data_IF_286250621237
#
_entry.id   IF_286250621237
#
_cell.length_a   1.000
_cell.length_b   1.000
_cell.length_c   1.000
_cell.angle_alpha   90.00
_cell.angle_beta   90.00
_cell.angle_gamma   90.00
#
_symmetry.space_group_name_H-M   'P 1'
#
loop_
_entity.id
_entity.type
_entity.pdbx_description
1 polymer ?
#
# COMPACT_ATOMS: atom_id res chain seq x y z
N UNK A 1 0.42 -18.06 31.87
CA UNK A 1 -1.21 -17.98 32.30
C UNK A 1 -1.72 -17.58 30.66
N UNK A 2 -2.62 -18.46 30.75
CA UNK A 2 -3.96 -18.33 29.46
C UNK A 2 -4.19 -17.06 29.73
N UNK A 3 -4.12 -15.91 28.05
CA UNK A 3 -4.55 -15.11 28.40
C UNK A 3 -6.23 -15.20 27.80
N UNK A 4 -7.10 -14.79 28.37
CA UNK A 4 -8.77 -15.13 27.53
C UNK A 4 -8.60 -14.23 26.55
N UNK A 5 -8.94 -14.24 25.48
CA UNK A 5 -9.07 -13.38 24.35
C UNK A 5 -10.51 -13.11 24.12
N UNK A 6 -10.82 -12.41 24.14
CA UNK A 6 -12.05 -11.08 24.20
C UNK A 6 -12.74 -11.70 22.52
N UNK A 7 -13.91 -11.30 22.38
CA UNK A 7 -14.50 -11.78 21.29
C UNK A 7 -14.56 -10.40 20.32
N UNK A 8 -14.18 -9.41 21.23
CA UNK A 8 -14.12 -8.11 20.41
C UNK A 8 -12.24 -8.17 19.77
N UNK A 9 -11.52 -8.64 20.90
CA UNK A 9 -10.15 -9.21 20.05
C UNK A 9 -10.03 -9.71 18.87
N UNK A 10 -10.84 -11.40 18.51
CA UNK A 10 -10.93 -12.04 18.09
C UNK A 10 -11.71 -11.11 16.37
N UNK A 11 -12.81 -10.52 16.62
CA UNK A 11 -13.15 -9.82 15.62
C UNK A 11 -12.62 -8.66 15.14
N UNK A 12 -11.79 -8.41 15.72
CA UNK A 12 -10.96 -7.03 15.66
C UNK A 12 -9.68 -7.20 14.41
N UNK A 13 -8.99 -8.25 14.99
CA UNK A 13 -7.95 -9.19 14.36
C UNK A 13 -8.91 -9.64 12.78
N UNK A 14 -9.80 -10.16 13.02
CA UNK A 14 -10.14 -10.78 11.89
C UNK A 14 -10.41 -9.09 10.55
N UNK A 15 -11.31 -8.93 11.09
CA UNK A 15 -11.55 -7.26 10.79
C UNK A 15 -10.13 -6.66 9.99
N UNK A 16 -8.86 -6.83 10.63
CA UNK A 16 -7.62 -6.21 9.92
C UNK A 16 -7.48 -7.12 8.87
N UNK A 17 -7.51 -8.26 9.04
CA UNK A 17 -6.87 -9.06 8.05
C UNK A 17 -8.05 -9.16 6.78
N UNK A 18 -9.16 -9.36 7.36
CA UNK A 18 -9.84 -9.06 5.68
C UNK A 18 -10.06 -7.47 5.12
N UNK A 19 -9.78 -6.35 5.56
CA UNK A 19 -9.37 -4.94 5.32
C UNK A 19 -8.12 -5.14 4.92
N UNK A 20 -6.62 -6.35 4.95
CA UNK A 20 -5.76 -6.53 4.40
C UNK A 20 -5.81 -7.24 2.88
N UNK A 21 -6.26 -8.16 3.09
CA UNK A 21 -7.14 -8.92 2.11
C UNK A 21 -7.76 -7.96 0.72
N UNK A 22 -8.73 -7.20 1.43
CA UNK A 22 -9.53 -6.31 0.29
C UNK A 22 -8.70 -5.08 0.04
N UNK A 23 -7.89 -4.84 0.15
CA UNK A 23 -7.09 -4.12 -0.25
C UNK A 23 -6.19 -4.28 -1.17
N UNK A 24 -5.45 -5.50 -1.16
CA UNK A 24 -4.62 -6.16 -1.96
C UNK A 24 -5.16 -6.98 -3.62
N UNK A 25 -6.42 -7.31 -3.10
CA UNK A 25 -8.01 -7.82 -3.78
C UNK A 25 -7.92 -6.43 -5.13
N UNK A 26 -8.61 -5.57 -4.44
CA UNK A 26 -8.55 -4.24 -4.95
C UNK A 26 -7.21 -3.64 -5.79
N UNK A 27 -6.20 -3.72 -5.36
CA UNK A 27 -4.85 -3.59 -5.94
C UNK A 27 -4.61 -4.73 -7.09
N UNK A 28 -4.77 -5.76 -6.97
CA UNK A 28 -4.76 -6.71 -7.99
C UNK A 28 -5.60 -6.29 -9.63
N UNK A 29 -7.19 -6.25 -8.95
CA UNK A 29 -8.16 -5.38 -9.88
C UNK A 29 -7.57 -4.62 -10.73
N UNK A 30 -7.45 -3.37 -9.68
CA UNK A 30 -6.42 -1.92 -10.38
C UNK A 30 -5.52 -2.46 -11.21
N UNK A 31 -4.64 -2.78 -11.17
CA UNK A 31 -3.81 -3.74 -11.92
C UNK A 31 -3.67 -4.21 -12.77
N UNK A 32 -4.90 -4.84 -13.14
CA UNK A 32 -5.27 -5.63 -14.26
C UNK A 32 -5.91 -4.98 -14.88
N UNK A 33 -7.24 -3.89 -14.70
CA UNK A 33 -7.65 -2.92 -15.39
C UNK A 33 -7.51 -2.10 -16.00
N UNK A 34 -5.99 -1.92 -15.24
CA UNK A 34 -5.54 -0.13 -15.77
C UNK A 34 -4.13 -0.90 -16.95
N UNK A 35 -4.52 -2.06 -17.47
CA UNK A 35 -3.59 -2.51 -19.31
C UNK A 35 -4.40 -2.09 -20.06
N UNK A 36 -5.83 -2.03 -19.86
CA UNK A 36 -6.94 -2.02 -21.22
C UNK A 36 -7.12 -0.66 -21.41
N UNK A 37 -8.38 -0.23 -22.00
CA UNK A 37 -9.01 0.46 -22.28
C UNK A 37 -9.60 1.58 -20.90
N UNK A 38 -9.13 2.89 -20.82
CA UNK A 38 -9.27 3.61 -19.86
C UNK A 38 -10.84 3.62 -19.06
N UNK A 39 -11.52 3.80 -18.02
CA UNK A 39 -12.43 3.17 -17.01
C UNK A 39 -12.26 4.40 -16.14
N UNK A 40 -13.36 5.34 -16.17
CA UNK A 40 -13.18 6.39 -14.95
C UNK A 40 -13.53 5.21 -13.30
N UNK A 41 -13.93 4.38 -13.12
CA UNK A 41 -14.33 3.66 -11.86
C UNK A 41 -12.51 3.53 -11.01
N UNK A 42 -11.57 2.97 -11.96
CA UNK A 42 -10.56 2.83 -12.20
C UNK A 42 -9.33 4.12 -11.23
N UNK A 43 -9.84 5.14 -11.71
CA UNK A 43 -9.42 6.30 -10.73
C UNK A 43 -10.10 6.53 -9.39
N UNK A 44 -11.42 6.28 -9.16
CA UNK A 44 -12.39 6.43 -7.77
C UNK A 44 -11.89 5.11 -7.16
N UNK A 45 -11.77 3.98 -7.49
CA UNK A 45 -10.99 2.84 -6.66
C UNK A 45 -9.83 2.92 -6.11
N UNK A 46 -9.16 3.69 -6.79
CA UNK A 46 -7.80 4.13 -6.60
C UNK A 46 -7.73 4.94 -5.85
N UNK A 47 -8.40 6.08 -5.70
CA UNK A 47 -8.41 6.82 -4.29
C UNK A 47 -9.03 6.27 -3.10
N UNK A 48 -9.68 5.74 -3.35
CA UNK A 48 -10.08 4.70 -2.08
C UNK A 48 -9.34 3.79 -1.33
N UNK A 49 -8.45 3.34 -2.45
CA UNK A 49 -7.58 2.46 -1.93
C UNK A 49 -6.36 3.37 -1.55
N UNK A 50 -5.92 4.20 -1.71
CA UNK A 50 -4.92 5.26 -1.01
C UNK A 50 -5.42 5.84 0.25
N UNK A 51 -6.45 6.20 0.34
CA UNK A 51 -7.49 6.76 1.66
C UNK A 51 -7.63 5.89 2.05
N UNK A 52 -7.52 4.40 2.23
CA UNK A 52 -7.87 3.55 2.95
C UNK A 52 -6.53 3.20 3.56
N UNK A 53 -5.25 3.20 2.85
CA UNK A 53 -4.06 2.80 2.87
C UNK A 53 -3.78 4.32 4.10
N UNK A 54 -4.11 5.40 3.69
CA UNK A 54 -3.85 6.56 4.87
C UNK A 54 -4.22 6.19 6.15
N UNK A 55 -5.38 5.93 6.12
CA UNK A 55 -6.17 5.37 7.45
C UNK A 55 -5.44 4.32 8.35
N UNK A 56 -5.26 3.44 7.54
CA UNK A 56 -3.88 1.98 8.06
C UNK A 56 -3.11 2.39 8.30
N UNK A 57 -2.16 3.34 8.07
CA UNK A 57 -1.04 3.94 8.14
C UNK A 57 -0.90 4.53 9.47
N UNK A 58 -1.70 5.53 9.15
CA UNK A 58 -2.23 6.62 10.79
C UNK A 58 -2.59 5.72 12.09
N UNK A 59 -2.90 4.87 12.71
CA UNK A 59 -3.06 3.92 13.20
C UNK A 59 -2.09 3.47 13.55
N UNK A 60 -0.71 3.04 12.17
CA UNK A 60 0.07 2.11 12.26
C UNK A 60 1.58 3.13 13.06
N UNK A 61 1.37 4.00 12.45
CA UNK A 61 2.43 5.21 13.00
C UNK A 61 2.52 5.30 14.42
N UNK A 62 0.81 6.04 14.50
CA UNK A 62 0.25 6.05 16.06
C UNK A 62 0.70 4.86 17.31
N UNK A 63 0.84 3.69 16.63
CA UNK A 63 1.14 2.69 17.82
C UNK A 63 2.75 2.63 17.89
N UNK A 64 3.56 2.53 16.97
CA UNK A 64 5.23 3.04 16.94
C UNK A 64 5.77 4.33 17.42
N UNK A 65 4.69 5.33 17.38
CA UNK A 65 4.84 6.91 18.28
C UNK A 65 4.78 5.78 20.09
N UNK A 66 3.56 5.60 19.99
CA UNK A 66 2.95 5.14 21.52
C UNK A 66 4.65 4.11 22.27
N UNK A 67 4.86 3.27 21.67
CA UNK A 67 5.77 2.33 21.78
C UNK A 67 7.14 3.37 22.21
N UNK A 68 7.69 4.14 21.31
CA UNK A 68 8.39 4.71 21.20
C UNK A 68 8.64 5.70 23.11
N UNK A 69 7.28 6.29 23.00
CA UNK A 69 7.12 7.17 23.84
C UNK A 69 6.89 6.48 25.60
N UNK A 70 6.60 4.97 25.36
CA UNK A 70 6.23 4.23 26.79
C UNK A 70 7.77 3.93 26.82
N UNK A 71 8.89 3.54 25.67
CA UNK A 71 10.29 2.81 25.81
C UNK A 71 10.71 4.22 26.56
N UNK A 72 10.40 5.18 26.50
CA UNK A 72 11.50 6.59 26.97
C UNK A 72 11.12 6.65 28.28
N UNK A 73 10.31 6.18 29.25
CA UNK A 73 9.66 6.44 30.40
C UNK A 73 10.34 4.91 31.23
N UNK A 74 10.54 3.78 30.25
CA UNK A 74 10.64 2.51 30.41
C UNK A 74 11.85 1.77 29.77
N UNK A 75 13.12 2.15 29.60
CA UNK A 75 13.89 1.72 28.68
C UNK A 75 14.63 0.30 28.75
N UNK A 76 14.20 -0.19 29.83
CA UNK A 76 14.64 -1.37 29.89
C UNK A 76 13.31 -2.55 30.03
N UNK A 77 12.52 -2.03 29.68
CA UNK A 77 10.69 -2.30 29.96
C UNK A 77 11.01 -3.14 28.46
N UNK A 78 9.56 -4.52 28.95
CA UNK A 78 9.72 -5.11 27.66
C UNK A 78 8.77 -4.45 26.67
N UNK A 79 8.91 -4.44 24.94
CA UNK A 79 8.04 -3.65 24.24
C UNK A 79 6.44 -3.55 24.59
N UNK A 80 6.45 -2.42 24.75
CA UNK A 80 4.50 -2.18 25.20
C UNK A 80 3.50 -2.07 24.29
N UNK A 81 2.58 -1.90 23.93
CA UNK A 81 1.65 -1.91 22.98
C UNK A 81 0.41 -1.47 23.69
N UNK A 82 -0.62 -0.18 22.77
CA UNK A 82 -1.66 0.13 23.45
C UNK A 82 -2.50 -0.89 23.87
N UNK A 83 -3.66 -0.86 24.87
CA UNK A 83 -4.67 -1.88 24.76
C UNK A 83 -4.98 -2.37 23.47
N UNK A 84 -5.25 -1.37 22.32
CA UNK A 84 -5.94 -1.70 21.08
C UNK A 84 -4.99 -2.80 20.27
N UNK A 85 -3.44 -2.05 19.95
CA UNK A 85 -2.52 -3.27 19.81
C UNK A 85 -2.57 -4.34 20.15
N UNK A 86 -2.43 -4.39 21.70
CA UNK A 86 -2.55 -5.73 22.34
C UNK A 86 -3.24 -6.39 22.19
N UNK A 87 -4.77 -6.06 22.23
CA UNK A 87 -5.85 -6.78 21.73
C UNK A 87 -5.83 -7.64 20.19
N UNK A 88 -5.67 -6.91 19.44
CA UNK A 88 -5.39 -6.87 18.21
C UNK A 88 -4.30 -8.30 17.88
N UNK A 89 -3.04 -8.11 18.36
CA UNK A 89 -2.07 -9.25 18.46
C UNK A 89 -2.10 -10.30 19.26
N UNK A 90 -3.19 -10.59 20.38
CA UNK A 90 -3.59 -11.85 21.21
C UNK A 90 -4.94 -12.14 20.18
N UNK A 91 -5.43 -11.63 19.45
CA UNK A 91 -6.75 -12.04 18.54
C UNK A 91 -6.18 -12.71 17.33
N UNK A 92 -4.90 -12.45 16.89
CA UNK A 92 -4.22 -12.68 15.67
C UNK A 92 -2.96 -14.18 16.20
N UNK A 93 -2.54 -14.08 17.54
CA UNK A 93 -2.22 -15.21 18.25
C UNK A 93 -3.07 -16.57 18.38
N UNK A 94 -4.21 -16.13 17.92
CA UNK A 94 -4.52 -17.47 18.17
C UNK A 94 -4.46 -18.72 17.12
N UNK A 95 -3.97 -18.05 16.43
CA UNK A 95 -3.34 -19.15 15.21
C UNK A 95 -2.70 -20.27 15.58
N UNK A 96 -1.49 -19.65 16.68
CA UNK A 96 -0.18 -20.53 16.90
C UNK A 96 -0.33 -20.06 18.80
N UNK A 97 -0.97 -20.64 19.79
CA UNK A 97 -0.95 -19.69 21.38
C UNK A 97 0.24 -20.30 21.65
N UNK A 98 1.06 -21.33 21.44
CA UNK A 98 2.22 -21.28 21.62
C UNK A 98 3.33 -20.57 21.10
N UNK A 99 3.42 -19.73 20.43
CA UNK A 99 3.93 -19.07 19.86
C UNK A 99 3.63 -17.27 20.19
N UNK A 100 4.07 -17.17 21.63
CA UNK A 100 3.59 -15.63 22.31
C UNK A 100 4.14 -14.20 21.27
N UNK A 101 5.38 -14.36 20.40
CA UNK A 101 5.54 -13.62 19.63
C UNK A 101 4.12 -13.37 18.50
N UNK A 102 4.19 -14.44 17.75
CA UNK A 102 3.40 -14.76 16.32
C UNK A 102 2.43 -13.58 16.25
N UNK A 103 1.88 -13.64 17.03
CA UNK A 103 0.22 -12.21 16.81
C UNK A 103 0.88 -10.72 16.52
N UNK A 104 2.22 -10.42 16.97
CA UNK A 104 2.54 -9.83 17.33
C UNK A 104 3.23 -9.22 15.75
N UNK A 105 3.74 -10.15 15.51
CA UNK A 105 5.09 -10.63 13.89
C UNK A 105 3.87 -10.31 12.82
N UNK A 106 2.17 -10.84 13.20
CA UNK A 106 1.13 -10.69 12.22
C UNK A 106 0.40 -9.41 11.93
N UNK A 107 0.33 -9.24 13.09
CA UNK A 107 -0.06 -7.27 13.17
C UNK A 107 0.93 -6.76 12.50
N UNK A 108 2.25 -6.43 12.37
CA UNK A 108 2.85 -5.45 12.10
C UNK A 108 2.29 -6.16 10.21
N UNK A 109 3.11 -7.00 10.42
CA UNK A 109 3.22 -7.54 8.56
C UNK A 109 1.44 -7.00 8.06
N UNK A 110 0.84 -7.28 8.55
CA UNK A 110 -0.31 -6.80 8.28
C UNK A 110 -0.96 -5.17 8.04
N UNK A 111 -0.42 -4.86 9.43
CA UNK A 111 -0.58 -2.89 8.98
C UNK A 111 0.30 -2.42 8.11
N UNK A 112 1.80 -2.92 7.64
CA UNK A 112 2.51 -2.56 6.78
C UNK A 112 2.14 -2.98 4.86
N UNK A 113 1.61 -4.43 5.11
CA UNK A 113 0.79 -4.88 4.24
C UNK A 113 -0.63 -3.37 3.14
N UNK A 114 -1.28 -3.00 4.37
CA UNK A 114 -2.38 -2.19 4.37
C UNK A 114 -1.52 -1.07 3.89
N UNK A 115 -0.50 -0.14 4.56
CA UNK A 115 0.03 0.35 4.11
C UNK A 115 0.94 0.56 2.33
N UNK A 116 1.34 -0.54 2.52
CA UNK A 116 2.22 -0.71 1.19
C UNK A 116 1.09 -1.25 -0.13
N UNK A 117 -0.18 -1.15 -0.04
CA UNK A 117 -1.21 -1.28 -0.56
C UNK A 117 -1.76 -0.04 -1.32
N UNK A 118 -1.80 1.03 -0.12
CA UNK A 118 -2.08 2.78 -0.58
C UNK A 118 -0.81 2.83 -1.06
N UNK A 119 0.20 3.06 -0.80
CA UNK A 119 1.43 3.20 -1.75
C UNK A 119 1.30 2.58 -3.30
N UNK A 120 1.07 1.16 -3.51
CA UNK A 120 1.01 0.92 -4.72
C UNK A 120 -0.58 1.57 -5.76
N UNK A 121 -1.41 1.77 -4.86
CA UNK A 121 -2.27 3.14 -5.47
C UNK A 121 -2.40 4.00 -5.77
N UNK A 122 -1.14 4.62 -5.29
CA UNK A 122 -0.18 5.65 -5.62
C UNK A 122 0.33 5.90 -6.99
N UNK A 123 1.10 4.85 -6.95
CA UNK A 123 1.91 4.39 -8.71
C UNK A 123 0.80 3.67 -9.87
N UNK A 124 -0.23 3.09 -9.44
CA UNK A 124 -1.44 2.83 -10.17
C UNK A 124 -2.67 3.67 -10.80
N UNK A 125 -3.00 4.64 -9.85
CA UNK A 125 -3.36 6.32 -9.68
C UNK A 125 -2.70 6.82 -11.14
N UNK A 126 -1.36 7.04 -10.99
CA UNK A 126 0.11 7.58 -11.61
C UNK A 126 0.42 6.74 -12.94
N UNK A 127 -0.22 5.87 -13.53
CA UNK A 127 0.59 5.38 -14.47
C UNK A 127 -0.01 5.57 -15.72
N UNK A 128 -1.17 6.23 -16.05
CA UNK A 128 -1.20 7.22 -17.65
C UNK A 128 -0.70 8.66 -17.37
N UNK A 129 0.21 9.02 -16.35
CA UNK A 129 0.84 10.64 -15.85
C UNK A 129 2.71 10.24 -15.16
N UNK A 130 3.33 9.45 -15.89
CA UNK A 130 4.48 9.03 -15.97
C UNK A 130 5.19 9.93 -15.38
N UNK A 131 5.01 11.76 -15.72
CA UNK A 131 6.38 12.59 -15.53
C UNK A 131 5.67 13.64 -14.27
N UNK A 132 4.71 12.55 -13.45
CA UNK A 132 4.29 13.07 -11.99
C UNK A 132 4.95 12.72 -10.65
N UNK A 133 5.40 13.67 -10.11
CA UNK A 133 6.35 14.00 -8.91
C UNK A 133 5.55 12.69 -7.91
N UNK A 134 3.91 12.91 -7.77
CA UNK A 134 3.69 11.50 -7.16
C UNK A 134 3.50 10.96 -7.79
N UNK A 135 3.85 9.88 -8.58
CA UNK A 135 4.88 8.82 -9.19
C UNK A 135 6.07 8.75 -8.67
N UNK A 136 6.92 9.67 -8.90
CA UNK A 136 8.22 9.26 -8.46
C UNK A 136 8.34 8.71 -6.61
N UNK A 137 8.05 9.67 -5.85
CA UNK A 137 7.20 9.72 -4.63
C UNK A 137 7.09 8.21 -4.07
N UNK A 138 5.84 7.58 -5.13
CA UNK A 138 5.10 6.37 -5.04
C UNK A 138 5.66 5.13 -4.80
N UNK A 139 6.83 5.39 -6.15
CA UNK A 139 7.77 3.89 -6.51
C UNK A 139 8.49 3.98 -5.39
N UNK A 140 9.39 4.99 -4.89
CA UNK A 140 10.14 5.13 -3.97
C UNK A 140 9.79 4.56 -2.63
N UNK A 141 8.24 4.54 -1.85
CA UNK A 141 7.53 4.20 -1.06
C UNK A 141 7.59 2.70 -1.51
N UNK A 142 7.12 2.43 -2.30
CA UNK A 142 6.76 1.24 -3.05
C UNK A 142 7.97 0.23 -2.56
N UNK A 143 8.76 0.69 -2.85
CA UNK A 143 10.40 0.39 -2.56
C UNK A 143 11.04 -0.41 -1.50
N UNK A 144 10.87 1.28 -0.54
CA UNK A 144 11.37 1.17 0.97
C UNK A 144 10.54 0.10 1.74
N UNK A 145 8.97 0.69 1.86
CA UNK A 145 7.89 -0.46 2.48
C UNK A 145 7.63 -1.55 1.70
N UNK A 146 8.32 -2.01 0.42
CA UNK A 146 8.57 -3.08 0.12
C UNK A 146 9.74 -4.34 1.07
N UNK A 147 10.59 -3.63 1.24
CA UNK A 147 11.84 -3.95 1.56
C UNK A 147 11.56 -4.23 3.31
N UNK A 148 10.96 -3.18 3.78
CA UNK A 148 10.38 -3.22 5.16
C UNK A 148 9.39 -4.79 5.44
N UNK A 149 8.27 -4.22 4.38
CA UNK A 149 7.62 -5.61 4.16
C UNK A 149 8.25 -7.01 4.27
N UNK A 150 8.74 -7.60 3.63
CA UNK A 150 9.29 -8.64 3.42
C UNK A 150 10.26 -8.99 4.36
N UNK A 151 11.04 -7.69 5.14
CA UNK A 151 11.50 -8.08 6.65
C UNK A 151 10.44 -8.51 7.46
N UNK A 152 8.85 -7.83 7.80
CA UNK A 152 8.25 -8.64 8.57
C UNK A 152 7.64 -9.99 8.13
N UNK A 153 7.52 -10.25 6.33
CA UNK A 153 7.58 -11.49 6.27
C UNK A 153 8.31 -12.79 6.51
N UNK A 154 9.44 -12.38 7.02
CA UNK A 154 10.52 -13.18 6.92
C UNK A 154 10.47 -13.40 8.66
N UNK A 155 10.53 -12.19 9.82
CA UNK A 155 10.27 -12.36 10.84
C UNK A 155 9.13 -13.33 11.22
N UNK A 156 8.07 -13.21 10.57
CA UNK A 156 6.74 -14.09 10.66
C UNK A 156 7.09 -15.27 10.34
N UNK A 157 7.75 -15.45 9.05
CA UNK A 157 7.62 -16.69 8.82
C UNK A 157 9.00 -17.64 9.54
N UNK A 158 9.68 -16.58 10.04
CA UNK A 158 10.60 -17.50 11.43
C UNK A 158 10.03 -18.14 12.24
N UNK A 159 9.33 -17.05 13.31
CA UNK A 159 8.36 -17.54 14.05
C UNK A 159 7.35 -18.62 13.71
N UNK A 160 6.61 -18.42 13.04
CA UNK A 160 5.71 -19.48 12.23
C UNK A 160 6.26 -20.76 12.18
N UNK A 161 7.59 -21.15 11.98
CA UNK A 161 8.63 -22.14 11.47
C UNK A 161 9.00 -22.84 12.41
N UNK A 162 9.16 -22.09 13.71
CA UNK A 162 9.43 -22.35 15.05
C UNK A 162 10.96 -21.90 15.53
N UNK A 163 11.24 -21.02 15.02
CA UNK A 163 12.29 -20.51 15.63
C UNK A 163 12.08 -19.66 17.10
N UNK A 164 13.27 -19.70 17.75
CA UNK A 164 12.74 -19.06 18.91
C UNK A 164 12.50 -17.06 19.32
N UNK A 165 12.89 -16.80 18.02
CA UNK A 165 12.88 -15.80 18.20
C UNK A 165 12.59 -15.02 16.65
N UNK A 166 12.09 -14.26 16.36
CA UNK A 166 12.07 -13.80 14.93
C UNK A 166 13.53 -13.16 14.04
N UNK A 167 13.39 -13.71 13.07
CA UNK A 167 15.00 -13.40 12.40
C UNK A 167 14.86 -12.53 11.28
N UNK A 168 15.80 -11.48 11.48
CA UNK A 168 15.59 -10.37 10.40
C UNK A 168 16.67 -9.01 10.66
N UNK A 169 16.23 -8.02 10.04
CA UNK A 169 16.89 -6.97 9.92
C UNK A 169 17.15 -6.40 11.21
N UNK A 170 15.85 -6.17 11.41
CA UNK A 170 15.61 -5.19 13.27
C UNK A 170 16.26 -6.34 14.50
N UNK A 171 16.41 -7.68 13.69
CA UNK A 171 17.24 -8.65 15.42
C UNK A 171 18.77 -8.92 14.93
N UNK A 172 19.12 -8.36 13.67
CA UNK A 172 20.85 -8.09 12.97
C UNK A 172 20.44 -9.93 12.88
N UNK A 173 19.68 -10.53 11.90
CA UNK A 173 19.16 -11.70 11.76
C UNK A 173 19.07 -12.68 12.77
N UNK A 174 18.89 -12.58 13.84
CA UNK A 174 18.57 -13.24 14.64
C UNK A 174 20.13 -13.12 16.02
N UNK A 175 21.24 -12.44 15.69
CA UNK A 175 22.56 -12.00 16.65
C UNK A 175 22.16 -11.17 17.82
N UNK A 176 21.13 -10.41 18.19
CA UNK A 176 20.41 -10.10 18.99
C UNK A 176 20.28 -10.57 20.16
N UNK A 177 20.48 -10.90 21.27
CA UNK A 177 20.13 -11.89 22.29
C UNK A 177 18.82 -11.09 23.20
N UNK A 178 17.91 -12.27 23.59
CA UNK A 178 16.90 -11.85 24.18
C UNK A 178 17.03 -10.45 25.22
N UNK A 179 16.39 -9.17 25.45
CA UNK A 179 16.13 -8.11 26.12
C UNK A 179 16.39 -7.12 25.55
N UNK A 180 16.56 -5.90 26.92
CA UNK A 180 16.80 -4.82 26.58
C UNK A 180 17.47 -4.04 25.37
N UNK A 181 18.79 -4.74 24.89
CA UNK A 181 18.81 -4.11 23.79
C UNK A 181 18.43 -4.52 22.56
N UNK A 182 17.77 -5.84 22.34
CA UNK A 182 17.05 -6.04 21.26
C UNK A 182 15.56 -5.38 21.10
N UNK A 183 14.83 -5.27 22.50
CA UNK A 183 13.34 -4.50 22.57
C UNK A 183 13.86 -2.94 21.75
N UNK A 184 15.06 -2.64 22.49
CA UNK A 184 15.18 -1.36 22.23
C UNK A 184 15.56 -0.91 21.03
N UNK A 185 16.70 -1.75 20.65
CA UNK A 185 16.92 -1.68 18.95
C UNK A 185 15.16 -2.32 18.10
N UNK A 186 14.77 -2.90 18.17
CA UNK A 186 13.65 -3.18 17.42
C UNK A 186 12.51 -2.05 17.63
N UNK A 187 12.26 -1.50 18.28
CA UNK A 187 11.32 -0.24 18.91
C UNK A 187 11.75 1.19 18.01
N UNK A 188 13.08 1.16 17.89
CA UNK A 188 13.21 2.14 16.90
C UNK A 188 13.39 1.75 15.66
N UNK A 189 13.79 0.80 15.29
CA UNK A 189 14.06 0.08 14.01
C UNK A 189 12.37 0.35 12.94
N UNK A 190 11.41 0.36 13.74
CA UNK A 190 10.30 -0.46 13.20
C UNK A 190 9.63 1.67 13.29
N UNK A 191 9.79 1.91 14.17
CA UNK A 191 9.71 3.55 14.35
C UNK A 191 10.30 4.20 12.97
N UNK A 192 11.59 4.49 12.99
CA UNK A 192 11.94 5.14 12.04
C UNK A 192 11.86 4.76 10.48
N UNK A 193 11.46 3.47 10.40
CA UNK A 193 10.91 2.52 9.33
C UNK A 193 9.59 3.02 8.95
N UNK A 194 8.86 3.31 9.20
CA UNK A 194 7.19 4.45 9.71
C UNK A 194 7.39 5.02 9.31
N UNK A 195 7.86 5.97 10.35
CA UNK A 195 8.36 7.48 9.92
C UNK A 195 8.58 7.65 8.67
N UNK A 196 9.44 7.19 8.31
CA UNK A 196 10.22 7.41 6.94
C UNK A 196 9.01 7.29 5.58
N UNK A 197 8.77 6.05 5.98
CA UNK A 197 8.04 5.61 5.11
C UNK A 197 6.42 6.66 4.90
N UNK A 198 6.14 6.73 5.92
CA UNK A 198 4.93 7.63 6.12
C UNK A 198 4.92 9.21 5.70
N UNK A 199 6.42 9.82 5.49
CA UNK A 199 6.74 11.24 4.96
C UNK A 199 6.54 10.75 3.34
N UNK A 200 7.28 9.62 3.37
CA UNK A 200 7.26 9.55 1.76
C UNK A 200 5.87 9.41 0.88
N UNK A 201 4.95 8.92 1.81
CA UNK A 201 3.65 8.33 1.57
C UNK A 201 2.67 9.83 1.55
N UNK A 202 2.82 10.82 2.49
CA UNK A 202 2.08 12.00 3.03
C UNK A 202 2.91 13.03 1.49
N UNK A 203 4.13 13.03 1.09
CA UNK A 203 4.43 13.82 -0.02
C UNK A 203 4.22 13.29 -1.44
N UNK A 204 3.89 11.92 -1.80
CA UNK A 204 2.99 11.48 -2.55
C UNK A 204 1.79 11.47 -2.88
N UNK A 205 0.82 11.73 -1.79
CA UNK A 205 -0.23 12.52 -1.54
C UNK A 205 -0.79 13.26 -2.03
N UNK A 206 0.47 14.44 -1.05
CA UNK A 206 0.38 15.85 -1.22
C UNK A 206 0.54 16.46 -2.80
N UNK A 207 1.83 15.88 -3.64
CA UNK A 207 1.73 15.62 -4.84
C UNK A 207 0.95 15.50 -5.71
N UNK A 208 0.27 14.39 -5.41
CA UNK A 208 -1.03 13.74 -6.19
C UNK A 208 -2.11 14.46 -5.98
N UNK A 209 -2.67 14.89 -5.18
CA UNK A 209 -2.95 16.14 -4.66
C UNK A 209 -3.02 17.46 -5.57
N UNK A 210 -1.99 18.26 -5.61
CA UNK A 210 -0.98 19.07 -6.70
C UNK A 210 -1.17 18.67 -7.88
N UNK A 211 -1.43 17.80 -8.44
CA UNK A 211 -1.18 17.28 -9.73
C UNK A 211 -2.55 16.22 -10.23
N UNK A 212 -3.72 16.43 -9.48
CA UNK A 212 -4.89 15.58 -9.48
C UNK A 212 -5.83 15.74 -10.91
N UNK A 213 -5.29 17.14 -11.53
CA UNK A 213 -6.08 17.59 -12.42
C UNK A 213 -5.34 17.15 -13.98
N UNK A 214 -4.06 16.52 -14.21
CA UNK A 214 -3.34 15.85 -14.88
C UNK A 214 -3.29 14.34 -14.70
N UNK A 215 -3.76 13.72 -13.89
CA UNK A 215 -4.08 12.27 -13.65
C UNK A 215 -5.30 12.40 -13.78
N UNK A 216 -6.41 13.11 -13.31
CA UNK A 216 -7.56 12.54 -13.89
C UNK A 216 -7.72 12.88 -15.46
N UNK A 217 -7.53 14.17 -15.96
CA UNK A 217 -7.21 13.75 -17.17
C UNK A 217 -6.72 12.76 -18.21
N UNK A 218 -5.94 11.76 -17.55
CA UNK A 218 -5.68 10.39 -17.90
C UNK A 218 -6.71 9.41 -17.82
N UNK A 219 -8.02 9.67 -17.29
CA UNK A 219 -9.02 8.85 -17.08
C UNK A 219 -10.46 9.00 -17.63
N UNK A 220 -10.12 10.55 -18.32
CA UNK A 220 -11.62 11.11 -18.73
C UNK A 220 -11.57 11.53 -20.41
N UNK A 221 -10.57 10.38 -21.13
CA UNK A 221 -9.80 10.45 -22.75
C UNK A 221 -11.16 9.35 -22.84
N UNK A 222 -12.41 9.52 -23.30
CA UNK A 222 -13.58 8.94 -24.46
C UNK A 222 -14.46 10.36 -24.84
N UNK A 223 -13.51 11.07 -25.66
CA UNK A 223 -14.28 11.73 -26.66
C UNK A 223 -13.89 11.36 -27.74
N UNK A 224 -15.05 10.59 -28.54
CA UNK A 224 -14.59 9.48 -29.97
C UNK A 224 -14.27 10.96 -30.44
N UNK A 225 -12.79 11.24 -31.21
CA UNK A 225 -12.46 11.19 -32.22
C UNK A 225 -13.34 11.97 -33.63
N UNK A 226 -14.08 12.85 -33.57
CA UNK A 226 -14.93 12.63 -34.86
C UNK A 226 -14.44 12.09 -35.99
N UNK A 227 -15.01 11.18 -36.48
CA UNK A 227 -14.38 10.06 -37.83
C UNK A 227 -14.34 11.63 -38.60
N UNK A 228 -13.07 11.90 -39.11
CA UNK A 228 -12.39 12.77 -40.58
C UNK A 228 -13.51 12.68 -41.42
N UNK A 229 -14.51 13.39 -41.58
CA UNK A 229 -15.53 13.72 -42.85
C UNK A 229 -14.57 12.65 -43.81
N UNK A 230 -15.61 11.48 -44.53
CA UNK A 230 -15.15 10.46 -45.27
C UNK A 230 -14.61 11.59 -46.19
N UNK A 231 -13.63 11.54 -47.26
CA UNK A 231 -13.34 12.53 -48.36
C UNK A 231 -14.43 12.36 -49.53
N UNK A 232 -14.95 13.32 -49.34
CA UNK A 232 -16.10 12.98 -50.32
C UNK A 232 -15.67 12.22 -51.71
N UNK A 233 -16.42 11.70 -52.10
CA UNK A 233 -15.91 10.38 -53.47
C UNK A 233 -15.57 11.53 -54.29
N UNK A 234 -14.39 11.61 -54.92
CA UNK A 234 -14.16 12.49 -55.85
C UNK A 234 -15.12 12.82 -57.66
N UNK A 235 -16.27 13.59 -57.34
CA UNK A 235 -17.02 13.51 -57.92
C UNK A 235 -16.33 12.90 -59.47
N UNK A 236 -16.83 12.06 -60.19
CA UNK A 236 -16.54 11.20 -61.37
C UNK A 236 -16.57 12.36 -62.49
N UNK A 237 -15.26 12.69 -62.81
CA UNK A 237 -15.00 13.51 -64.02
C UNK A 237 -15.49 12.99 -65.35
N UNK A 238 -16.82 13.62 -65.46
CA UNK A 238 -17.25 13.33 -66.98
C UNK A 238 -16.54 14.11 -67.55
N UNK A 239 -15.81 12.88 -69.12
CA UNK A 239 -15.35 13.74 -69.87
C UNK A 239 -16.12 14.51 -70.94
N UNK A 240 -16.15 16.11 -71.07
CA UNK A 240 -17.22 16.54 -72.17
C UNK A 240 -16.51 16.41 -73.55
N UNK A 241 -17.77 15.88 -74.12
CA UNK A 241 -17.02 15.50 -76.05
C UNK A 241 -16.65 16.55 -76.81
N UNK A 242 -15.44 16.38 -76.99
CA UNK A 242 -15.07 17.36 -77.71
C UNK A 242 -15.76 17.98 -78.98
N UNK A 243 -15.90 18.92 -79.37
CA UNK A 243 -17.18 19.51 -80.74
C UNK A 243 -16.22 19.62 -81.56
N UNK A 244 -16.99 18.87 -82.94
CA UNK A 244 -16.08 18.81 -83.91
C UNK A 244 -16.58 19.66 -84.77
N UNK A 245 -15.97 21.08 -84.65
CA UNK A 245 -16.71 21.71 -85.48
C UNK A 245 -16.18 23.32 -84.96
N UNK A 246 -14.94 24.07 -85.36
CA UNK A 246 -15.00 25.21 -85.67
C UNK A 246 -14.09 25.16 -86.69
N UNK A 247 -14.11 25.84 -87.96
CA UNK A 247 -13.25 26.11 -89.45
C UNK A 247 -13.04 27.57 -89.16
#
# INVERSE_FOLDING_TARGET
MNVTVSMLDSVGAAGLVLWAVAMWAAVGVLAYANRGRVRPWVYQLSVGVIGLGVVGQFGHVQEHVAQVAYWIAHPNDKAWMTPLGTGLANGLGQVAPDKPSLGMEILHLTGNFIFLAGLVGVVLITRRALSTKARKWGRMGVLMQGIHGVEHLVLTLSVALGASQAIGLSTWFGLLEPGPGLWTYRIWWHFLANVVGSVIFAIAVYHLWCERRQVAAGYHRDVPRPRAPEPAAAAEHTPVPADPGAR
#
